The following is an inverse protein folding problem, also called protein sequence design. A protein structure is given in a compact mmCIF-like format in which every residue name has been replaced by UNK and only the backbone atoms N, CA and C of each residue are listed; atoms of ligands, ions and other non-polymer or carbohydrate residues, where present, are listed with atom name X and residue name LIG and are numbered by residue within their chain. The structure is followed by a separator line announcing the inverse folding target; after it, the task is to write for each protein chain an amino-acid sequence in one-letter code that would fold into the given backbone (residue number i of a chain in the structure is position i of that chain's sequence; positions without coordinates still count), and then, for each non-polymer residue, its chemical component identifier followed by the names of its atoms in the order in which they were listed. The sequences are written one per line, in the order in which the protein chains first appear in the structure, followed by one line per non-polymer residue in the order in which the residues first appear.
data_IF_377557993657
#
_entry.id   IF_377557993657
#
_cell.length_a   1.000
_cell.length_b   1.000
_cell.length_c   1.000
_cell.angle_alpha   90.00
_cell.angle_beta   90.00
_cell.angle_gamma   90.00
#
_symmetry.space_group_name_H-M   'P 1'
#
loop_
_entity.id
_entity.type
_entity.pdbx_description
1 polymer ?
#
# COMPACT_ATOMS: atom_id res chain seq x y z
N UNK A 1 -21.29 10.85 -2.02
CA UNK A 1 -20.08 10.91 -1.68
C UNK A 1 -20.21 12.04 0.02
N UNK A 2 -19.97 11.39 0.85
CA UNK A 2 -20.19 11.34 2.07
C UNK A 2 -18.67 12.32 2.46
N UNK A 3 -18.57 13.73 3.12
CA UNK A 3 -17.14 14.51 2.94
C UNK A 3 -15.75 13.74 3.25
N UNK A 4 -16.13 12.62 4.05
CA UNK A 4 -14.92 11.43 4.49
C UNK A 4 -14.29 11.09 3.22
N UNK A 5 -14.57 10.12 2.43
CA UNK A 5 -14.01 9.53 0.68
C UNK A 5 -13.31 10.39 0.19
N UNK A 6 -13.65 11.78 0.26
CA UNK A 6 -12.80 12.56 -0.71
C UNK A 6 -11.60 12.83 0.26
N UNK A 7 -11.39 13.09 1.57
CA UNK A 7 -10.58 13.59 2.49
C UNK A 7 -8.96 12.61 2.12
N UNK A 8 -9.33 11.08 2.61
CA UNK A 8 -8.11 10.63 2.71
C UNK A 8 -6.55 10.61 0.98
N UNK A 9 -8.41 10.95 0.12
CA UNK A 9 -7.48 11.25 -1.53
C UNK A 9 -6.22 12.32 -1.51
N UNK A 10 -6.65 13.56 -0.62
CA UNK A 10 -5.71 14.59 -0.83
C UNK A 10 -4.40 13.86 -0.27
N UNK A 11 -4.42 13.35 1.09
CA UNK A 11 -3.01 12.82 1.77
C UNK A 11 -2.22 12.05 0.95
N UNK A 12 -3.28 10.92 0.07
CA UNK A 12 -2.25 10.14 -0.86
C UNK A 12 -1.64 10.61 -1.65
N UNK A 13 -2.33 12.01 -2.41
CA UNK A 13 -1.37 12.70 -3.24
C UNK A 13 -0.73 13.49 -2.71
N UNK A 14 -0.54 14.22 -1.50
CA UNK A 14 0.42 14.72 -0.80
C UNK A 14 1.23 13.54 -0.64
N UNK A 15 1.23 12.42 -0.08
CA UNK A 15 2.61 11.47 -0.45
C UNK A 15 3.24 11.07 -1.87
N UNK A 16 2.47 11.02 -2.14
CA UNK A 16 2.88 10.82 -3.90
C UNK A 16 3.69 11.99 -4.59
N UNK A 17 3.02 13.24 -4.37
CA UNK A 17 4.36 14.57 -4.25
C UNK A 17 5.57 14.61 -3.67
N UNK A 18 5.40 14.35 -2.23
CA UNK A 18 5.98 14.35 -1.27
C UNK A 18 7.07 13.51 -1.99
N UNK A 19 7.33 12.39 -2.12
CA UNK A 19 8.07 11.11 -2.66
C UNK A 19 8.44 11.46 -4.45
N UNK A 20 7.77 12.38 -4.58
CA UNK A 20 7.99 12.87 -6.10
C UNK A 20 9.50 13.46 -5.83
N UNK A 21 8.76 15.01 -5.17
CA UNK A 21 9.74 16.00 -4.45
C UNK A 21 11.38 15.49 -3.91
N UNK A 22 10.94 14.29 -3.41
CA UNK A 22 12.34 13.52 -2.60
C UNK A 22 13.25 13.42 -3.76
N UNK A 23 12.77 12.01 -4.54
CA UNK A 23 13.41 11.70 -5.47
C UNK A 23 14.06 12.49 -6.49
N UNK A 24 13.60 13.11 -6.76
CA UNK A 24 13.76 14.80 -7.44
C UNK A 24 15.09 15.54 -7.34
N UNK A 25 14.82 15.35 -5.94
CA UNK A 25 15.87 16.58 -5.17
C UNK A 25 17.12 15.67 -4.89
N UNK A 26 17.02 14.27 -4.55
CA UNK A 26 17.81 13.46 -4.07
C UNK A 26 18.74 12.87 -4.89
N UNK A 27 17.93 12.45 -6.08
CA UNK A 27 18.05 11.62 -6.79
C UNK A 27 18.30 9.58 -6.61
N UNK A 28 17.99 9.56 -5.46
CA UNK A 28 18.26 8.56 -4.77
C UNK A 28 17.12 7.13 -5.55
N UNK A 29 17.48 6.81 -6.42
CA UNK A 29 17.17 5.31 -6.71
C UNK A 29 16.71 4.53 -5.81
N UNK A 30 17.01 4.21 -4.97
CA UNK A 30 16.71 3.28 -4.01
C UNK A 30 14.88 3.69 -3.21
N UNK A 31 14.78 4.96 -3.38
CA UNK A 31 13.51 5.53 -3.40
C UNK A 31 12.23 5.05 -4.26
N UNK A 32 12.69 4.77 -5.65
CA UNK A 32 11.76 5.07 -6.75
C UNK A 32 10.85 3.85 -7.04
N UNK A 33 11.14 2.77 -6.49
CA UNK A 33 9.70 2.08 -6.76
C UNK A 33 9.07 1.97 -5.58
N UNK A 34 8.76 2.83 -4.49
CA UNK A 34 7.87 2.85 -3.46
C UNK A 34 7.25 4.29 -4.22
N UNK A 35 8.02 5.42 -4.85
CA UNK A 35 7.42 6.61 -5.46
C UNK A 35 6.42 6.10 -6.34
N UNK A 36 6.91 4.99 -7.70
CA UNK A 36 5.85 4.60 -8.19
C UNK A 36 4.42 3.61 -7.22
N UNK A 37 4.78 2.72 -6.38
CA UNK A 37 3.69 2.52 -5.83
C UNK A 37 2.76 3.75 -5.00
N UNK A 38 3.20 4.98 -4.33
CA UNK A 38 2.37 5.93 -4.05
C UNK A 38 1.39 6.26 -5.64
N UNK A 39 2.35 6.77 -6.82
CA UNK A 39 1.45 7.06 -7.95
C UNK A 39 0.13 5.92 -8.19
N UNK A 40 0.81 4.70 -8.18
CA UNK A 40 -0.18 3.47 -8.73
C UNK A 40 -1.44 3.53 -7.75
N UNK A 41 -0.80 3.87 -6.16
CA UNK A 41 -2.34 3.76 -5.16
C UNK A 41 -2.89 4.62 -5.54
N UNK A 42 -2.86 6.34 -5.71
CA UNK A 42 -3.49 7.52 -6.16
C UNK A 42 -4.13 7.01 -7.74
N UNK A 43 -3.78 6.20 -8.44
CA UNK A 43 -4.54 5.94 -10.04
C UNK A 43 -5.40 4.92 -9.40
N UNK A 44 -5.07 3.99 -9.18
CA UNK A 44 -6.18 2.94 -8.61
C UNK A 44 -7.12 3.61 -7.52
N UNK A 45 -7.46 4.03 -6.34
CA UNK A 45 -8.09 4.55 -5.80
C UNK A 45 -9.16 5.83 -6.72
N UNK A 46 -8.24 6.55 -7.49
CA UNK A 46 -9.12 7.54 -8.63
C UNK A 46 -10.05 6.84 -9.56
N UNK A 47 -9.37 5.71 -10.17
CA UNK A 47 -9.98 5.03 -11.06
C UNK A 47 -11.50 3.96 -10.80
N UNK A 48 -10.65 3.48 -9.72
CA UNK A 48 -11.70 2.78 -8.85
C UNK A 48 -13.41 3.19 -8.49
N UNK A 49 -13.16 4.54 -8.30
CA UNK A 49 -14.60 5.10 -8.42
C UNK A 49 -15.62 5.55 -9.47
N UNK A 50 -14.50 4.49 -10.54
CA UNK A 50 -16.10 4.31 -11.47
C UNK A 50 -17.21 3.80 -11.02
N UNK A 51 -17.29 2.56 -10.08
CA UNK A 51 -18.19 1.82 -9.91
C UNK A 51 -19.18 3.25 -9.09
N UNK A 52 -19.16 4.28 -8.69
CA UNK A 52 -19.84 4.83 -7.99
C UNK A 52 -20.47 5.73 -8.86
N UNK A 53 -20.41 6.13 -10.54
CA UNK A 53 -20.96 6.60 -11.30
C UNK A 53 -22.54 5.85 -11.79
N UNK A 54 -22.86 4.32 -11.68
CA UNK A 54 -23.93 3.83 -11.83
C UNK A 54 -25.03 4.25 -11.17
N UNK A 55 -24.99 4.77 -10.19
CA UNK A 55 -25.70 5.52 -9.25
C UNK A 55 -26.61 6.91 -9.92
N UNK A 56 -25.66 7.98 -10.31
CA UNK A 56 -25.27 9.29 -10.51
C UNK A 56 -26.20 9.36 -12.32
N UNK A 57 -25.65 8.58 -12.81
CA UNK A 57 -25.59 8.08 -14.43
C UNK A 57 -26.39 7.10 -14.96
N UNK A 58 -27.35 7.30 -15.51
CA UNK A 58 -28.08 6.28 -17.05
C UNK A 58 -27.62 6.27 -18.58
N UNK A 59 -26.55 5.91 -18.71
CA UNK A 59 -26.00 6.19 -20.19
C UNK A 59 -25.54 4.87 -20.76
N UNK A 60 -25.91 4.56 -21.67
CA UNK A 60 -25.69 3.36 -22.43
C UNK A 60 -23.92 2.70 -22.30
N UNK A 61 -23.04 3.36 -22.17
CA UNK A 61 -21.78 3.23 -21.64
C UNK A 61 -21.84 2.92 -20.38
N UNK A 62 -22.17 3.69 -19.58
CA UNK A 62 -22.65 3.27 -18.23
C UNK A 62 -23.13 1.94 -18.10
N UNK A 63 -24.27 1.81 -18.36
CA UNK A 63 -25.29 0.25 -18.44
C UNK A 63 -24.56 -0.27 -19.05
N UNK A 64 -23.47 -0.75 -20.20
CA UNK A 64 -22.70 -1.83 -20.33
C UNK A 64 -21.41 -2.09 -19.34
N UNK A 65 -21.03 -1.08 -19.01
CA UNK A 65 -20.12 -1.27 -18.06
C UNK A 65 -20.64 -1.97 -16.46
N UNK A 66 -22.06 -1.55 -16.21
CA UNK A 66 -22.48 -2.34 -14.74
C UNK A 66 -23.05 -3.69 -15.25
N UNK A 67 -23.33 -3.79 -16.47
CA UNK A 67 -23.95 -5.17 -16.86
C UNK A 67 -22.41 -6.57 -17.17
N UNK A 68 -21.36 -5.58 -17.33
CA UNK A 68 -19.86 -6.43 -17.66
C UNK A 68 -19.36 -7.31 -16.58
N UNK A 69 -18.60 -7.85 -17.12
CA UNK A 69 -17.16 -8.78 -15.81
C UNK A 69 -16.20 -7.69 -15.30
N UNK A 70 -16.65 -6.40 -15.63
CA UNK A 70 -15.86 -5.43 -14.88
C UNK A 70 -16.88 -4.58 -13.85
N UNK A 71 -18.00 -4.91 -13.77
CA UNK A 71 -19.05 -4.39 -13.52
C UNK A 71 -18.38 -3.47 -12.01
N UNK A 72 -17.78 -4.33 -10.83
CA UNK A 72 -16.96 -4.10 -9.71
C UNK A 72 -15.16 -4.16 -10.18
N UNK A 73 -14.89 -3.04 -8.86
CA UNK A 73 -13.52 -2.41 -9.05
C UNK A 73 -12.63 -3.69 -8.46
N UNK A 74 -13.13 -5.46 -8.16
CA UNK A 74 -12.44 -5.87 -7.35
C UNK A 74 -10.97 -6.20 -8.74
N UNK A 75 -11.29 -6.89 -9.69
CA UNK A 75 -10.22 -6.94 -10.72
C UNK A 75 -9.11 -6.17 -10.69
N UNK A 76 -9.31 -4.39 -10.76
CA UNK A 76 -8.28 -3.49 -10.37
C UNK A 76 -7.49 -3.64 -8.99
N UNK A 77 -8.23 -4.15 -8.12
CA UNK A 77 -7.67 -3.87 -6.87
C UNK A 77 -6.61 -5.56 -6.85
N UNK A 78 -6.92 -6.38 -7.42
CA UNK A 78 -6.46 -7.78 -7.75
C UNK A 78 -5.14 -7.20 -8.06
N UNK A 79 -5.59 -6.60 -8.98
CA UNK A 79 -3.93 -6.16 -10.30
C UNK A 79 -3.20 -5.19 -9.21
N UNK A 80 -3.81 -5.06 -8.21
CA UNK A 80 -3.03 -3.33 -7.45
C UNK A 80 -2.43 -4.54 -6.80
N UNK A 81 -2.99 -5.05 -5.69
CA UNK A 81 -2.29 -6.39 -4.41
C UNK A 81 -1.03 -6.95 -5.08
N UNK A 82 -0.87 -7.29 -6.01
CA UNK A 82 0.07 -8.56 -7.19
C UNK A 82 1.02 -7.40 -7.87
N UNK A 83 0.77 -6.42 -7.48
CA UNK A 83 1.89 -4.69 -8.28
C UNK A 83 2.23 -4.56 -6.86
N UNK A 84 1.68 -4.02 -5.97
CA UNK A 84 2.00 -3.37 -4.72
C UNK A 84 3.17 -4.76 -3.96
N UNK A 85 2.90 -5.72 -3.80
CA UNK A 85 3.61 -7.00 -3.25
C UNK A 85 5.37 -6.43 -4.11
N UNK A 86 5.16 -6.42 -5.52
CA UNK A 86 6.58 -6.23 -6.06
C UNK A 86 7.05 -5.02 -5.97
N UNK A 87 6.27 -4.29 -6.18
CA UNK A 87 6.93 -2.84 -5.64
C UNK A 87 7.60 -2.15 -4.06
N UNK A 88 7.15 -2.81 -3.26
CA UNK A 88 7.34 -2.62 -2.24
C UNK A 88 8.88 -3.98 -1.73
N UNK A 89 8.86 -4.95 -2.55
CA UNK A 89 9.79 -5.79 -1.86
C UNK A 89 11.15 -5.25 -3.03
N UNK A 90 11.00 -4.71 -4.11
CA UNK A 90 11.83 -3.68 -4.79
C UNK A 90 12.65 -2.57 -3.67
N UNK A 91 11.56 -1.84 -3.32
CA UNK A 91 11.97 -0.95 -2.41
C UNK A 91 12.66 -1.54 -1.12
N UNK A 92 12.33 -2.75 -1.06
CA UNK A 92 13.10 -3.36 0.67
C UNK A 92 14.39 -4.01 0.21
N UNK A 93 14.27 -4.76 -1.29
CA UNK A 93 15.59 -5.11 -1.69
C UNK A 93 16.52 -3.59 -1.65
N UNK A 94 16.33 -3.12 -2.18
CA UNK A 94 17.19 -1.64 -2.66
C UNK A 94 17.29 -0.92 -1.40
N UNK A 95 17.10 -1.11 0.09
CA UNK A 95 17.00 -0.34 1.11
C UNK A 95 17.82 -1.80 2.26
N UNK A 96 17.68 -2.60 1.95
CA UNK A 96 18.91 -3.65 2.41
C UNK A 96 19.95 -4.35 1.74
N UNK A 97 21.17 -4.48 2.46
CA UNK A 97 22.69 -4.61 1.91
C UNK A 97 22.85 -6.19 2.20
N UNK A 98 22.51 -7.13 2.83
CA UNK A 98 22.36 -8.40 3.23
C UNK A 98 22.33 -9.18 1.89
N UNK A 99 22.62 -10.36 1.49
CA UNK A 99 22.67 -11.06 0.29
C UNK A 99 21.18 -12.04 1.02
N UNK A 100 20.93 -12.34 2.25
CA UNK A 100 20.60 -13.37 2.93
C UNK A 100 19.24 -12.81 2.88
N UNK A 101 18.93 -11.45 3.31
CA UNK A 101 17.87 -10.61 3.27
C UNK A 101 17.00 -10.36 1.93
N UNK A 102 18.02 -9.87 0.82
CA UNK A 102 17.06 -9.87 -0.22
C UNK A 102 17.04 -11.35 -0.99
N UNK A 103 17.71 -12.24 -0.58
CA UNK A 103 16.98 -13.70 -1.25
C UNK A 103 15.39 -14.02 -0.19
N UNK A 104 15.63 -13.68 0.91
CA UNK A 104 14.25 -14.21 1.82
C UNK A 104 13.05 -12.93 0.84
N UNK A 105 13.54 -11.57 0.88
CA UNK A 105 12.74 -10.72 0.07
C UNK A 105 12.00 -11.23 -1.29
N UNK A 106 12.99 -11.73 -1.97
CA UNK A 106 12.73 -12.35 -3.52
C UNK A 106 11.93 -13.68 -3.24
N UNK A 107 12.16 -14.58 -2.33
CA UNK A 107 11.44 -15.55 -2.05
C UNK A 107 10.23 -15.43 -1.82
N UNK A 108 9.79 -13.92 -0.80
CA UNK A 108 8.34 -14.34 -0.06
C UNK A 108 7.81 -13.14 -1.93
N UNK A 109 8.19 -12.55 -2.40
CA UNK A 109 7.82 -12.02 -3.57
C UNK A 109 7.41 -12.78 -4.48
N UNK A 110 8.23 -14.00 -4.85
CA UNK A 110 8.06 -14.93 -5.76
C UNK A 110 6.75 -16.03 -5.17
N UNK A 111 6.29 -16.43 -4.19
CA UNK A 111 5.90 -17.22 -3.55
C UNK A 111 4.89 -16.25 -3.71
N UNK A 112 4.24 -15.40 -3.24
CA UNK A 112 3.03 -14.27 -3.57
C UNK A 112 2.57 -13.87 -4.69
N UNK A 113 3.30 -13.84 -5.40
CA UNK A 113 3.14 -13.96 -7.07
C UNK A 113 2.55 -15.13 -7.27
N UNK A 114 3.37 -16.26 -7.44
CA UNK A 114 2.59 -17.30 -8.16
C UNK A 114 1.76 -17.96 -7.39
N UNK A 115 1.32 -17.68 -6.17
CA UNK A 115 0.32 -17.83 -5.49
C UNK A 115 -0.77 -17.55 -5.81
N UNK A 116 -0.93 -16.54 -6.26
CA UNK A 116 -1.81 -15.50 -6.45
C UNK A 116 -1.90 -15.69 -7.91
N UNK A 117 -1.16 -15.68 -8.94
CA UNK A 117 -1.68 -16.71 -10.54
C UNK A 117 -2.22 -17.87 -10.71
N UNK A 118 -1.80 -19.09 -9.58
CA UNK A 118 -1.82 -20.28 -9.57
C UNK A 118 -3.56 -20.02 -9.42
N UNK A 119 -3.87 -19.83 -7.95
CA UNK A 119 -5.28 -19.48 -7.82
C UNK A 119 -6.38 -19.13 -8.05
N UNK A 120 -5.72 -17.65 -9.24
CA UNK A 120 -6.78 -16.81 -10.02
C UNK A 120 -6.84 -17.87 -11.63
N UNK A 121 -5.95 -18.55 -12.14
CA UNK A 121 -6.05 -19.21 -13.09
C UNK A 121 -7.10 -20.82 -12.59
N UNK A 122 -6.94 -21.13 -11.29
CA UNK A 122 -7.48 -22.40 -11.41
C UNK A 122 -8.98 -22.03 -10.59
N UNK A 123 -9.44 -20.74 -10.47
CA UNK A 123 -10.77 -20.46 -9.69
C UNK A 123 -11.40 -19.61 -11.01
N UNK A 124 -10.73 -19.20 -11.65
CA UNK A 124 -11.53 -18.12 -12.60
C UNK A 124 -12.43 -17.02 -12.00
N UNK A 125 -11.62 -16.99 -10.75
CA UNK A 125 -12.58 -15.98 -9.75
C UNK A 125 -11.98 -14.47 -9.97
N UNK A 126 -11.21 -14.15 -11.05
CA UNK A 126 -10.45 -12.81 -10.84
C UNK A 126 -11.07 -11.32 -10.65
N UNK A 127 -12.33 -11.77 -11.48
CA UNK A 127 -13.05 -10.37 -11.97
C UNK A 127 -14.15 -10.37 -10.53
N UNK A 128 -14.41 -10.96 -9.88
CA UNK A 128 -15.70 -11.73 -8.84
C UNK A 128 -14.89 -11.24 -7.48
N UNK A 129 -14.13 -11.82 -7.13
CA UNK A 129 -13.79 -11.52 -5.60
C UNK A 129 -12.06 -11.45 -5.44
N UNK A 130 -11.97 -11.12 -4.18
CA UNK A 130 -10.27 -10.68 -4.04
C UNK A 130 -9.91 -12.40 -3.25
N UNK A 131 -8.36 -12.55 -3.32
CA UNK A 131 -7.73 -13.93 -2.91
C UNK A 131 -8.05 -13.50 -1.41
N UNK A 132 -8.85 -15.13 -0.97
CA UNK A 132 -9.07 -15.43 0.38
C UNK A 132 -8.04 -15.33 1.18
N UNK A 133 -8.47 -14.30 2.55
CA UNK A 133 -6.87 -14.12 3.27
C UNK A 133 -6.02 -13.51 2.85
N UNK A 134 -5.69 -12.01 2.23
CA UNK A 134 -4.65 -12.17 1.09
C UNK A 134 -4.16 -11.06 2.19
N UNK A 135 -4.90 -10.10 2.82
CA UNK A 135 -4.35 -9.02 4.07
C UNK A 135 -3.55 -9.67 4.85
N UNK A 136 -3.65 -10.77 5.36
CA UNK A 136 -2.92 -11.82 6.39
C UNK A 136 -2.00 -11.93 5.87
N UNK A 137 -1.71 -12.62 4.51
CA UNK A 137 -0.64 -13.24 3.96
C UNK A 137 0.27 -11.45 3.76
N UNK A 138 -0.24 -10.33 3.06
CA UNK A 138 0.29 -9.78 2.95
C UNK A 138 1.24 -8.93 4.44
N UNK A 139 0.36 -9.05 5.24
CA UNK A 139 1.08 -8.80 6.72
C UNK A 139 2.23 -9.19 7.09
N UNK A 140 1.91 -10.57 6.98
CA UNK A 140 3.03 -12.00 7.67
C UNK A 140 4.18 -11.02 6.21
N UNK A 141 4.05 -11.19 4.83
CA UNK A 141 5.18 -10.47 4.11
C UNK A 141 5.58 -9.26 4.62
N UNK A 142 4.90 -8.16 4.52
CA UNK A 142 5.79 -6.78 5.03
C UNK A 142 6.63 -7.26 6.30
N UNK A 143 5.86 -8.00 7.58
CA UNK A 143 5.79 -7.66 8.72
C UNK A 143 7.54 -8.47 8.68
N UNK A 144 7.97 -9.68 7.96
CA UNK A 144 8.81 -10.52 7.71
C UNK A 144 10.11 -9.15 6.94
N UNK A 145 9.80 -8.54 5.80
CA UNK A 145 10.51 -7.80 5.08
C UNK A 145 10.75 -6.40 6.17
N UNK A 146 10.32 -5.57 7.54
CA UNK A 146 10.49 -5.15 7.82
C UNK A 146 11.13 -5.37 8.96
N UNK A 147 11.13 -6.45 9.27
CA UNK A 147 12.24 -7.41 10.70
C UNK A 147 13.88 -7.51 10.02
N UNK A 148 13.38 -7.91 8.53
CA UNK A 148 14.87 -7.90 7.71
C UNK A 148 15.42 -7.08 7.92
N UNK A 149 15.27 -5.75 7.40
CA UNK A 149 15.41 -4.44 7.14
C UNK A 149 15.71 -3.90 8.92
N UNK A 150 15.27 -4.03 10.18
CA UNK A 150 15.30 -3.62 11.14
C UNK A 150 16.41 -4.26 11.54
N UNK A 151 16.74 -5.42 11.56
CA UNK A 151 18.04 -6.46 11.62
C UNK A 151 19.22 -5.89 11.24
N UNK A 152 19.25 -5.69 9.50
CA UNK A 152 20.08 -4.97 9.20
C UNK A 152 20.48 -3.44 9.60
N UNK A 153 19.58 -2.48 10.02
CA UNK A 153 20.05 -1.46 10.74
C UNK A 153 20.82 -1.70 11.95
N UNK A 154 19.61 -2.25 13.24
CA UNK A 154 20.50 -2.39 14.27
C UNK A 154 22.16 -2.93 13.89
N UNK A 155 22.50 -3.28 12.92
CA UNK A 155 23.94 -3.99 13.01
C UNK A 155 24.93 -3.33 12.10
N UNK A 156 24.25 -2.38 11.62
CA UNK A 156 24.71 -1.14 10.69
C UNK A 156 25.13 0.30 11.52
N UNK A 157 25.83 0.60 10.80
CA UNK A 157 26.51 1.80 11.96
C UNK A 157 25.66 3.15 11.54
N UNK A 158 24.35 2.93 10.83
CA UNK A 158 23.52 4.03 10.54
C UNK A 158 22.50 4.10 11.25
N UNK A 159 22.79 2.77 12.51
CA UNK A 159 21.71 2.70 13.35
C UNK A 159 21.66 4.08 14.20
N UNK A 160 22.77 4.84 14.57
CA UNK A 160 22.84 6.32 14.93
C UNK A 160 21.96 7.48 14.94
N UNK A 161 21.57 6.85 12.91
CA UNK A 161 20.74 8.16 12.41
C UNK A 161 19.25 7.49 11.64
N UNK A 162 19.14 6.76 12.07
CA UNK A 162 17.25 5.68 11.75
C UNK A 162 16.39 6.77 11.67
N UNK A 163 16.50 7.97 12.97
CA UNK A 163 15.63 8.58 13.13
C UNK A 163 15.34 9.59 11.54
N UNK A 164 16.51 10.09 11.11
CA UNK A 164 16.40 10.59 9.74
C UNK A 164 16.36 9.96 8.80
N UNK A 165 16.02 8.53 8.49
CA UNK A 165 16.07 7.62 7.89
C UNK A 165 14.32 7.59 7.03
N UNK A 166 13.93 7.96 5.62
CA UNK A 166 12.41 7.63 4.71
C UNK A 166 12.79 6.27 5.48
N UNK A 167 13.20 5.52 4.85
CA UNK A 167 12.89 4.00 5.04
C UNK A 167 12.67 3.40 6.29
N UNK A 168 13.09 3.80 6.80
CA UNK A 168 12.19 3.24 8.54
C UNK A 168 11.14 3.90 8.81
N UNK A 169 10.56 5.03 8.58
CA UNK A 169 8.93 5.77 8.86
C UNK A 169 7.76 5.15 7.84
N UNK A 170 8.70 4.69 6.43
CA UNK A 170 7.74 4.11 5.30
C UNK A 170 7.79 2.87 5.73
N UNK A 171 8.53 1.99 6.02
CA UNK A 171 8.35 0.55 6.39
C UNK A 171 7.62 0.38 8.01
N UNK A 172 8.11 1.07 8.84
CA UNK A 172 7.44 1.03 9.92
C UNK A 172 5.71 1.53 9.31
N UNK A 173 5.64 2.57 9.18
CA UNK A 173 3.81 2.60 8.49
C UNK A 173 3.33 1.62 8.31
N UNK A 174 4.02 1.68 7.14
CA UNK A 174 2.79 0.27 6.05
C UNK A 174 2.82 -1.10 7.14
N UNK A 175 3.86 -1.39 7.75
CA UNK A 175 3.75 -2.55 8.70
C UNK A 175 2.64 -2.59 9.94
N UNK A 176 2.66 -1.51 10.48
CA UNK A 176 1.74 -1.14 11.19
C UNK A 176 0.27 -1.02 10.87
N UNK A 177 0.50 -0.29 9.58
CA UNK A 177 -0.98 -0.44 8.93
C UNK A 177 -1.81 -2.00 8.50
N UNK A 178 -0.62 -2.16 8.37
CA UNK A 178 -1.22 -3.85 7.71
C UNK A 178 -1.49 -4.54 9.27
N UNK A 179 -0.69 -4.63 9.81
CA UNK A 179 -1.28 -5.44 11.66
C UNK A 179 -2.45 -4.94 12.01
N UNK A 180 -2.82 -3.67 12.22
CA UNK A 180 -4.12 -2.66 12.31
C UNK A 180 -5.02 -3.51 11.74
N UNK A 181 -4.62 -3.32 10.47
CA UNK A 181 -6.48 -3.62 9.53
C UNK A 181 -6.55 -4.96 9.50
N UNK A 182 -5.71 -5.94 9.62
CA UNK A 182 -5.84 -7.44 9.80
C UNK A 182 -7.08 -7.88 10.41
N UNK A 183 -7.03 -7.65 11.79
CA UNK A 183 -7.83 -7.91 12.12
C UNK A 183 -9.43 -7.58 12.07
N UNK A 184 -9.69 -6.29 11.38
CA UNK A 184 -10.88 -6.13 10.81
C UNK A 184 -11.38 -6.98 9.98
N UNK A 185 -10.75 -7.48 8.90
CA UNK A 185 -11.27 -8.27 7.79
C UNK A 185 -11.30 -9.93 8.24
N UNK A 186 -10.38 -9.97 9.49
CA UNK A 186 -10.54 -11.39 10.08
C UNK A 186 -12.20 -11.43 10.22
N UNK A 187 -12.84 -10.12 10.78
CA UNK A 187 -14.24 -9.97 11.64
C UNK A 187 -15.11 -9.45 10.54
N UNK A 188 -14.72 -9.78 9.23
CA UNK A 188 -15.53 -9.61 8.11
C UNK A 188 -16.97 -10.71 8.31
N UNK A 189 -16.86 -11.21 8.95
CA UNK A 189 -18.18 -12.66 9.09
C UNK A 189 -19.22 -11.61 10.14
N UNK A 190 -18.81 -10.48 10.90
CA UNK A 190 -19.55 -9.89 11.93
C UNK A 190 -20.27 -8.94 10.96
N UNK A 191 -19.79 -8.60 9.69
CA UNK A 191 -19.91 -7.38 8.99
C UNK A 191 -21.50 -7.73 8.53
N UNK A 192 -21.19 -9.40 8.14
CA UNK A 192 -22.82 -9.78 7.19
C UNK A 192 -23.99 -10.03 8.56
N UNK A 193 -23.44 -9.92 9.89
CA UNK A 193 -24.54 -9.67 10.73
C UNK A 193 -25.11 -8.58 11.10
N UNK A 194 -25.61 -7.59 9.98
CA UNK A 194 -26.57 -6.79 9.92
C UNK A 194 -25.83 -5.44 11.13
N UNK A 195 -24.91 -5.44 11.66
CA UNK A 195 -24.61 -4.47 13.05
C UNK A 195 -24.04 -2.86 11.97
N UNK A 196 -25.15 -2.52 12.09
CA UNK A 196 -24.81 -0.88 11.33
C UNK A 196 -23.44 -0.49 11.71
N UNK A 197 -23.52 -0.54 13.16
CA UNK A 197 -22.33 0.66 14.32
C UNK A 197 -21.06 -0.10 13.50
N UNK A 198 -20.71 -1.47 13.45
CA UNK A 198 -19.86 -2.16 12.69
C UNK A 198 -19.26 -1.31 11.54
N UNK A 199 -20.02 -1.16 10.52
CA UNK A 199 -20.06 -1.05 9.28
C UNK A 199 -19.50 0.48 9.66
N UNK A 200 -20.18 1.35 10.21
CA UNK A 200 -19.58 2.63 10.58
C UNK A 200 -18.30 3.32 11.27
N UNK A 201 -17.57 1.93 12.15
CA UNK A 201 -16.53 1.89 12.96
C UNK A 201 -15.73 1.73 12.04
N UNK A 202 -16.06 0.46 10.75
CA UNK A 202 -14.88 -0.26 10.06
C UNK A 202 -14.93 1.26 8.82
N UNK A 203 -15.71 1.69 8.30
CA UNK A 203 -15.30 2.77 7.39
C UNK A 203 -14.34 3.83 8.08
N UNK A 204 -14.33 4.87 9.19
CA UNK A 204 -14.06 5.95 9.98
C UNK A 204 -12.55 5.06 10.38
N UNK A 205 -12.66 4.03 10.84
CA UNK A 205 -11.26 3.27 11.60
C UNK A 205 -10.31 2.87 10.19
N UNK A 206 -10.73 2.90 8.77
CA UNK A 206 -10.11 2.60 7.52
C UNK A 206 -9.59 3.96 7.34
N UNK A 207 -10.19 5.02 7.02
CA UNK A 207 -10.06 6.40 6.73
C UNK A 207 -8.91 7.05 7.58
N UNK A 208 -9.01 7.25 8.65
CA UNK A 208 -8.33 6.92 10.22
C UNK A 208 -7.00 6.75 9.81
N UNK A 209 -6.23 5.33 9.52
CA UNK A 209 -5.58 4.48 9.82
C UNK A 209 -4.81 5.10 7.89
N UNK A 210 -5.82 5.29 6.76
CA UNK A 210 -5.44 5.92 5.72
C UNK A 210 -4.38 6.90 5.88
N UNK A 211 -5.56 7.77 6.42
CA UNK A 211 -4.92 9.25 6.45
C UNK A 211 -3.25 9.51 7.54
N UNK A 212 -3.40 8.29 8.82
CA UNK A 212 -2.38 8.38 9.45
C UNK A 212 -1.07 8.11 9.05
N UNK A 213 -1.51 7.25 7.74
CA UNK A 213 -0.56 5.72 6.99
C UNK A 213 0.01 7.06 5.94
N UNK A 214 -0.33 8.18 4.60
CA UNK A 214 -0.12 8.76 4.17
C UNK A 214 0.42 10.05 4.83
N UNK A 215 0.32 10.59 6.05
CA UNK A 215 0.80 11.56 6.64
C UNK A 215 2.27 11.49 6.97
N UNK A 216 2.18 9.81 7.37
CA UNK A 216 3.33 9.70 8.00
C UNK A 216 4.33 9.73 6.70
N UNK A 217 4.25 8.50 5.46
CA UNK A 217 5.06 8.89 4.31
C UNK A 217 5.30 10.34 3.92
N UNK A 218 4.63 11.18 3.91
CA UNK A 218 4.89 12.51 3.60
C UNK A 218 6.25 13.36 5.10
N UNK A 219 5.57 12.98 5.77
CA UNK A 219 6.79 13.32 6.82
C UNK A 219 7.68 12.52 6.74
N UNK A 220 7.92 11.70 6.19
CA UNK A 220 9.17 10.50 6.32
C UNK A 220 10.61 11.39 4.89
N UNK A 221 9.59 11.37 3.88
CA UNK A 221 10.13 12.37 2.87
C UNK A 221 10.70 13.28 3.30
N UNK A 222 9.65 14.51 3.74
CA UNK A 222 10.02 15.97 4.09
C UNK A 222 10.93 15.81 5.04
N UNK A 223 10.94 15.03 6.23
CA UNK A 223 11.68 15.44 7.05
C UNK A 223 13.31 14.39 6.56
N UNK A 224 13.14 13.62 6.05
CA UNK A 224 14.54 13.27 5.44
C UNK A 224 15.16 14.16 4.47
N UNK A 225 14.13 14.41 3.61
CA UNK A 225 15.02 15.86 2.86
C UNK A 225 15.72 16.79 3.45
N UNK A 226 15.05 17.54 4.89
CA UNK A 226 15.86 18.29 5.45
C UNK A 226 16.83 17.98 6.15
N UNK A 227 17.04 17.10 6.66
CA UNK A 227 17.94 16.69 7.23
C UNK A 227 19.41 16.36 6.09
N UNK A 228 19.14 15.56 4.34
CA UNK A 228 20.03 15.78 3.97
C UNK A 228 20.67 17.47 3.47
N UNK A 229 19.76 18.07 3.59
CA UNK A 229 19.81 19.37 3.10
C UNK A 229 21.09 20.40 4.40
N UNK A 230 20.88 19.44 5.30
CA UNK A 230 21.34 20.42 6.34
C UNK A 230 23.00 19.88 6.60
N UNK A 231 23.39 18.67 5.96
CA UNK A 231 24.83 17.84 5.96
C UNK A 231 25.41 18.45 4.77
N UNK A 232 24.67 19.15 3.78
CA UNK A 232 25.12 19.62 2.52
C UNK A 232 25.64 20.98 2.41
N UNK A 233 25.06 21.22 3.78
CA UNK A 233 25.79 23.29 3.97
C UNK A 233 26.53 23.31 4.99
N UNK A 234 27.00 21.73 5.88
CA UNK A 234 27.96 21.66 7.15
C UNK A 234 28.94 21.47 6.37
#
# INVERSE_FOLDING_TARGET
MDNYDVLFHYFELAAALAGSYYWLKTKEDAVRPFVWYLWMTVFIETVSMYTYLYSYFDTPLINWIESSIISSNTWLYNIYDFISLILIGMFMIRNTNKDFSHRIIKIIVLIGSVLKVIYFSISGDFFIMSLPYNLAVQTFALFIMFLLYLRELIQSEQILNFYKSHVFYISLGITLWYICLTPLFIFDSYYNAVNENFIVFRGLFLDTFNILLYSCYTFAFLYSLRHKKQLAMS
#
